data_IF_598882987203
#
_entry.id   IF_598882987203
#
_cell.length_a   1.000
_cell.length_b   1.000
_cell.length_c   1.000
_cell.angle_alpha   90.00
_cell.angle_beta   90.00
_cell.angle_gamma   90.00
#
_symmetry.space_group_name_H-M   'P 1'
#
loop_
_entity.id
_entity.type
_entity.pdbx_description
1 polymer ?
#
# COMPACT_ATOMS: atom_id res chain seq x y z
N UNK A 1 11.47 17.32 3.25
CA UNK A 1 10.89 16.32 2.65
C UNK A 1 9.95 15.89 3.77
N UNK A 2 8.79 16.29 4.15
CA UNK A 2 7.86 14.79 4.49
C UNK A 2 7.26 13.85 4.14
N UNK A 3 6.87 12.65 4.49
CA UNK A 3 6.99 11.05 4.62
C UNK A 3 5.30 11.32 5.66
N UNK A 4 4.36 10.84 4.48
CA UNK A 4 2.97 10.22 4.56
C UNK A 4 3.01 8.61 4.76
N UNK A 5 2.70 8.09 5.68
CA UNK A 5 1.83 6.69 5.86
C UNK A 5 0.87 6.72 5.38
N UNK A 6 0.82 5.62 4.18
CA UNK A 6 -0.57 5.51 3.34
C UNK A 6 -1.37 4.81 3.99
N UNK A 7 -2.91 5.19 4.09
CA UNK A 7 -3.95 4.13 4.59
C UNK A 7 -5.03 4.41 3.80
N UNK A 8 -5.89 3.01 3.60
CA UNK A 8 -6.48 3.03 2.97
C UNK A 8 -8.06 3.33 3.25
N UNK A 9 -9.04 3.92 2.64
CA UNK A 9 -10.26 4.83 2.86
C UNK A 9 -11.63 3.53 2.59
N UNK A 10 -11.50 2.82 3.62
CA UNK A 10 -12.77 1.64 3.38
C UNK A 10 -13.60 1.91 4.13
N UNK A 11 -13.65 3.45 4.88
CA UNK A 11 -14.38 3.90 5.64
C UNK A 11 -15.86 4.49 4.33
N UNK A 12 -15.11 5.21 3.50
CA UNK A 12 -15.67 6.13 2.41
C UNK A 12 -16.25 5.83 1.06
N UNK A 13 -15.32 4.34 0.78
CA UNK A 13 -15.32 3.98 -0.46
C UNK A 13 -15.49 2.49 -0.40
N UNK A 14 -15.73 2.40 -1.37
CA UNK A 14 -16.09 0.41 -1.44
C UNK A 14 -14.74 -0.20 -1.38
N UNK A 15 -15.58 -1.90 -1.09
CA UNK A 15 -13.89 -2.57 -0.92
C UNK A 15 -13.77 -3.26 -1.48
N UNK A 16 -12.69 -3.55 -2.46
CA UNK A 16 -12.33 -5.02 -3.08
C UNK A 16 -12.14 -6.13 -1.95
N UNK A 17 -12.85 -7.21 -2.15
CA UNK A 17 -12.66 -8.22 -1.57
C UNK A 17 -12.14 -9.58 -2.83
N UNK A 18 -11.59 -10.21 -1.91
CA UNK A 18 -10.86 -11.38 -2.55
C UNK A 18 -12.30 -12.31 -3.57
N UNK A 19 -12.29 -12.69 -4.77
CA UNK A 19 -13.34 -13.45 -5.45
C UNK A 19 -12.40 -14.80 -6.16
N UNK A 20 -11.67 -15.73 -4.98
CA UNK A 20 -10.79 -16.75 -5.92
C UNK A 20 -9.08 -16.21 -5.95
N UNK A 21 -8.81 -15.21 -5.41
CA UNK A 21 -7.43 -14.89 -4.93
C UNK A 21 -7.17 -15.72 -3.64
N UNK A 22 -6.06 -16.67 -4.06
CA UNK A 22 -5.34 -17.43 -2.80
C UNK A 22 -4.11 -16.66 -2.21
N UNK A 23 -3.34 -15.83 -2.85
CA UNK A 23 -2.44 -14.82 -2.54
C UNK A 23 -2.86 -13.95 -1.50
N UNK A 24 -1.78 -13.77 -0.15
CA UNK A 24 -2.13 -13.18 0.44
C UNK A 24 -1.04 -11.56 0.31
N UNK A 25 -1.16 -10.65 1.68
CA UNK A 25 -0.26 -9.86 1.49
C UNK A 25 1.67 -10.34 1.07
N UNK A 26 1.88 -10.80 2.59
CA UNK A 26 2.81 -11.64 2.32
C UNK A 26 3.41 -12.28 0.64
N UNK A 27 2.73 -12.88 -0.10
CA UNK A 27 2.97 -13.15 -1.13
C UNK A 27 3.67 -12.27 -2.35
N UNK A 28 2.56 -10.73 -2.17
CA UNK A 28 2.73 -9.84 -2.79
C UNK A 28 4.09 -8.85 -2.24
N UNK A 29 4.15 -8.88 -1.39
CA UNK A 29 5.53 -8.26 -1.44
C UNK A 29 6.53 -8.98 -0.88
N UNK A 30 6.84 -10.16 -1.48
CA UNK A 30 7.64 -11.09 -2.02
C UNK A 30 8.48 -11.51 -0.64
N UNK A 31 7.91 -11.54 0.54
CA UNK A 31 8.35 -12.13 2.21
C UNK A 31 9.02 -13.67 2.19
N UNK A 32 9.40 -14.01 3.34
CA UNK A 32 10.21 -15.25 3.34
C UNK A 32 8.85 -16.28 3.36
N UNK A 33 9.15 -17.28 2.56
CA UNK A 33 7.38 -18.34 2.24
C UNK A 33 6.83 -17.61 0.96
N UNK A 34 6.64 -16.69 0.67
CA UNK A 34 6.10 -16.24 -0.51
C UNK A 34 5.86 -17.28 -1.46
N UNK A 35 4.64 -17.23 -2.31
CA UNK A 35 4.32 -18.11 -3.34
C UNK A 35 5.03 -16.93 -4.31
N UNK A 36 5.17 -17.83 -5.43
CA UNK A 36 4.72 -17.60 -7.17
C UNK A 36 3.47 -16.81 -7.26
N UNK A 37 3.14 -15.74 -8.16
CA UNK A 37 1.75 -15.42 -8.50
C UNK A 37 1.44 -15.92 -9.77
N UNK A 38 0.86 -16.05 -9.70
CA UNK A 38 0.21 -16.25 -11.21
C UNK A 38 -0.78 -15.29 -11.21
N UNK A 39 -0.46 -14.27 -12.23
CA UNK A 39 -1.50 -13.69 -12.83
C UNK A 39 -3.05 -13.76 -12.97
N UNK A 40 -3.61 -15.15 -13.36
CA UNK A 40 -4.71 -15.53 -13.76
C UNK A 40 -5.19 -15.73 -13.19
N UNK A 41 -4.70 -15.85 -11.33
CA UNK A 41 -5.89 -16.14 -10.06
C UNK A 41 -6.18 -14.86 -9.55
N UNK A 42 -5.73 -13.68 -9.99
CA UNK A 42 -6.12 -12.35 -9.09
C UNK A 42 -7.17 -11.76 -9.75
N UNK A 43 -8.35 -12.39 -8.88
CA UNK A 43 -9.94 -12.26 -9.19
C UNK A 43 -10.31 -11.35 -7.94
N UNK A 44 -11.13 -10.53 -8.12
CA UNK A 44 -11.61 -10.00 -7.12
C UNK A 44 -13.21 -9.51 -7.43
N UNK A 45 -13.80 -9.21 -5.96
CA UNK A 45 -15.26 -8.31 -6.65
C UNK A 45 -15.52 -7.41 -5.43
N UNK A 46 -15.87 -6.22 -5.82
CA UNK A 46 -15.95 -5.44 -4.97
C UNK A 46 -17.45 -5.55 -4.04
N UNK A 47 -17.70 -5.15 -2.59
CA UNK A 47 -18.25 -5.66 -1.57
C UNK A 47 -19.84 -4.97 -2.09
N UNK A 48 -20.50 -5.97 -2.33
CA UNK A 48 -21.76 -4.95 -2.30
C UNK A 48 -22.59 -5.12 -1.15
N UNK A 49 -22.41 -5.36 0.09
CA UNK A 49 -22.93 -5.12 0.91
C UNK A 49 -23.34 -3.70 1.62
N UNK A 50 -21.96 -2.65 0.98
CA UNK A 50 -22.20 -1.42 1.30
C UNK A 50 -22.36 -0.59 -0.40
N UNK A 51 -23.24 0.16 -0.05
CA UNK A 51 -23.36 0.94 -2.00
C UNK A 51 -22.22 1.97 -1.50
N UNK A 52 -21.05 1.52 -1.12
CA UNK A 52 -20.06 3.45 -1.32
C UNK A 52 -19.58 3.54 -2.76
N UNK A 53 -19.14 4.68 -3.13
CA UNK A 53 -18.45 4.91 -4.16
C UNK A 53 -17.51 4.11 -4.18
N UNK A 54 -16.63 3.98 -6.09
CA UNK A 54 -15.38 3.51 -6.10
C UNK A 54 -14.52 4.54 -6.10
N UNK A 55 -13.27 4.50 -5.67
CA UNK A 55 -12.50 5.86 -5.53
C UNK A 55 -11.24 5.21 -6.71
N UNK A 56 -10.47 6.41 -6.48
CA UNK A 56 -9.57 6.06 -7.78
C UNK A 56 -8.59 5.06 -7.39
N UNK A 57 -8.07 5.30 -5.91
CA UNK A 57 -6.92 3.86 -5.20
C UNK A 57 -8.70 3.25 -4.72
N UNK A 58 -8.25 1.86 -4.67
CA UNK A 58 -9.44 1.33 -4.50
C UNK A 58 -9.02 0.80 -3.25
N UNK A 59 -9.71 0.80 -1.66
CA UNK A 59 -9.29 -0.13 -0.44
C UNK A 59 -9.66 -1.66 -0.75
N UNK A 60 -8.90 -2.46 -0.33
CA UNK A 60 -9.09 -4.03 -0.02
C UNK A 60 -8.21 -4.39 1.65
N UNK A 61 -8.54 -5.43 1.57
CA UNK A 61 -7.48 -6.29 2.76
C UNK A 61 -6.10 -6.29 2.85
N UNK A 62 -5.57 -6.09 1.42
CA UNK A 62 -4.70 -6.80 1.62
C UNK A 62 -3.59 -5.27 1.05
N UNK A 63 -2.29 -5.15 2.54
CA UNK A 63 -1.77 -4.43 2.99
C UNK A 63 -0.13 -4.51 2.19
N UNK A 64 0.55 -3.29 2.41
CA UNK A 64 1.87 -3.19 1.60
C UNK A 64 1.23 -2.70 0.40
N UNK A 65 0.23 -2.36 -0.53
CA UNK A 65 -0.31 -2.89 -1.90
C UNK A 65 -0.54 -1.91 -1.92
N UNK A 66 -1.19 -1.39 -3.62
CA UNK A 66 -2.21 -0.09 -3.99
C UNK A 66 -2.92 -0.85 -5.17
N UNK A 67 -4.55 -0.08 -4.81
CA UNK A 67 -4.93 -0.76 -6.15
C UNK A 67 -5.67 0.33 -7.16
N UNK A 68 -5.45 0.40 -7.83
CA UNK A 68 -5.95 1.62 -8.80
C UNK A 68 -6.30 1.34 -10.53
N UNK A 69 -7.08 2.08 -11.12
CA UNK A 69 -7.12 1.94 -12.53
C UNK A 69 -5.04 2.46 -12.98
N UNK A 70 -4.86 1.66 -14.27
CA UNK A 70 -3.76 1.96 -14.70
C UNK A 70 -3.83 3.77 -14.99
N UNK A 71 -4.61 4.27 -15.52
CA UNK A 71 -4.75 5.70 -15.84
C UNK A 71 -4.08 6.34 -14.73
N UNK A 72 -4.68 6.06 -13.33
CA UNK A 72 -4.06 6.82 -11.88
C UNK A 72 -2.88 6.80 -11.86
N UNK A 73 -2.11 5.57 -12.03
CA UNK A 73 -0.88 5.54 -11.86
C UNK A 73 -0.23 5.88 -12.83
N UNK A 74 0.02 6.08 -14.13
CA UNK A 74 0.33 7.00 -15.24
C UNK A 74 0.64 7.97 -14.74
N UNK A 75 -0.50 8.99 -13.62
CA UNK A 75 -0.16 10.21 -13.24
C UNK A 75 1.00 10.22 -12.52
N UNK A 76 1.62 9.09 -11.38
CA UNK A 76 2.73 9.05 -10.73
C UNK A 76 3.51 8.66 -11.61
N UNK A 77 3.96 8.72 -13.04
CA UNK A 77 4.77 8.22 -13.96
C UNK A 77 6.12 8.27 -12.99
N UNK A 78 6.76 9.28 -13.09
CA UNK A 78 8.29 9.37 -12.36
C UNK A 78 8.09 8.99 -10.97
N UNK A 79 7.21 9.40 -10.15
CA UNK A 79 7.52 8.88 -8.40
C UNK A 79 7.57 7.25 -8.41
N UNK A 80 6.68 6.57 -9.33
CA UNK A 80 6.43 5.02 -9.46
C UNK A 80 8.02 4.53 -10.24
N UNK A 81 8.36 5.14 -11.23
CA UNK A 81 9.60 4.78 -11.91
C UNK A 81 11.26 4.97 -11.19
N UNK A 82 11.02 5.96 -9.95
CA UNK A 82 12.09 6.00 -9.61
C UNK A 82 12.50 4.56 -8.30
N UNK A 83 11.73 4.18 -7.83
CA UNK A 83 11.86 2.70 -7.31
C UNK A 83 11.43 1.59 -8.12
N UNK A 84 12.23 0.25 -7.13
CA UNK A 84 11.51 -0.93 -7.49
C UNK A 84 10.22 -1.19 -7.74
N UNK A 85 9.67 -1.67 -8.42
CA UNK A 85 8.14 -2.03 -8.04
C UNK A 85 7.30 -3.35 -8.57
N UNK A 86 6.76 -4.03 -8.43
CA UNK A 86 6.11 -4.71 -9.03
C UNK A 86 4.44 -4.32 -9.54
N UNK A 87 4.07 -5.02 -10.54
CA UNK A 87 2.74 -5.01 -11.24
C UNK A 87 1.91 -5.37 -11.53
N UNK A 88 0.61 -6.03 -11.34
CA UNK A 88 -0.05 -7.00 -11.58
C UNK A 88 -1.68 -6.66 -11.95
N UNK A 89 -2.24 -7.62 -13.09
CA UNK A 89 -3.74 -6.96 -13.14
C UNK A 89 -4.67 -7.70 -12.46
N UNK A 90 -5.80 -7.11 -11.44
CA UNK A 90 -6.36 -7.61 -11.05
C UNK A 90 -8.00 -7.60 -11.73
N UNK A 91 -8.19 -8.86 -12.11
CA UNK A 91 -9.51 -8.41 -12.82
C UNK A 91 -10.76 -8.28 -11.36
N UNK A 92 -11.74 -7.66 -12.00
CA UNK A 92 -12.87 -7.35 -11.21
C UNK A 92 -13.94 -7.86 -11.87
N UNK A 93 -15.45 -7.88 -11.02
CA UNK A 93 -16.79 -7.61 -11.56
C UNK A 93 -16.99 -6.26 -12.47
N UNK A 94 -16.38 -5.56 -12.47
CA UNK A 94 -16.29 -3.86 -13.05
C UNK A 94 -15.68 -3.53 -14.06
N UNK A 95 -14.21 -3.57 -13.62
CA UNK A 95 -13.61 -3.47 -14.60
C UNK A 95 -12.25 -4.00 -14.08
N UNK A 96 -11.17 -3.80 -14.87
CA UNK A 96 -9.62 -4.51 -14.20
C UNK A 96 -8.69 -3.17 -13.55
N UNK A 97 -8.40 -3.62 -12.40
CA UNK A 97 -7.40 -2.92 -11.69
C UNK A 97 -5.87 -3.29 -12.08
N UNK A 98 -5.02 -2.07 -11.74
CA UNK A 98 -3.83 -2.54 -11.62
C UNK A 98 -3.51 -3.02 -10.40
N UNK A 99 -2.58 -4.01 -9.78
CA UNK A 99 -2.02 -3.99 -8.39
C UNK A 99 -0.63 -3.54 -7.99
N UNK A 100 -0.52 -2.43 -7.53
CA UNK A 100 1.21 -1.65 -7.41
C UNK A 100 1.46 -2.13 -6.16
N UNK A 101 3.04 -3.00 -6.35
CA UNK A 101 3.46 -3.16 -5.20
C UNK A 101 4.67 -2.44 -5.32
N UNK A 102 5.20 -1.57 -4.20
CA UNK A 102 6.29 -1.04 -4.10
C UNK A 102 7.18 -1.59 -3.18
N UNK A 103 8.32 -2.03 -4.14
CA UNK A 103 9.59 -3.32 -3.91
C UNK A 103 10.52 -2.53 -3.32
N UNK A 104 10.90 -1.10 -3.22
CA UNK A 104 11.95 -0.59 -2.21
C UNK A 104 11.75 -0.50 -1.16
N UNK A 105 12.44 -0.86 -0.12
CA UNK A 105 12.91 -1.26 1.14
C UNK A 105 13.68 -0.77 1.80
N UNK A 106 13.45 0.64 2.47
CA UNK A 106 14.40 1.41 3.77
C UNK A 106 14.53 0.93 5.06
N UNK A 107 15.89 1.25 5.58
CA UNK A 107 15.76 1.71 7.15
C UNK A 107 15.10 2.76 7.40
N UNK A 108 14.59 2.73 8.79
CA UNK A 108 14.07 4.23 9.32
C UNK A 108 13.10 4.33 10.37
N UNK A 109 12.44 3.27 10.55
CA UNK A 109 11.29 2.84 11.75
C UNK A 109 12.22 3.09 13.28
N UNK A 110 11.23 3.95 13.86
CA UNK A 110 11.89 4.83 15.28
C UNK A 110 11.35 4.05 16.27
N UNK A 111 11.62 3.16 16.84
CA UNK A 111 10.88 2.25 18.01
C UNK A 111 11.08 2.58 19.31
N UNK A 112 11.56 3.75 19.17
CA UNK A 112 11.26 4.16 20.59
C UNK A 112 10.15 5.41 20.63
N UNK A 113 10.11 5.79 19.66
CA UNK A 113 9.00 6.82 19.00
C UNK A 113 7.82 6.73 18.85
N UNK A 114 7.83 5.44 17.76
CA UNK A 114 6.09 4.89 17.39
C UNK A 114 5.67 4.05 18.53
N UNK A 115 4.31 4.07 18.21
CA UNK A 115 3.47 3.17 18.88
C UNK A 115 2.87 1.71 18.30
N UNK A 116 2.83 0.29 19.15
CA UNK A 116 2.42 -0.30 18.74
C UNK A 116 2.53 -2.18 19.16
N UNK A 117 1.89 -2.93 19.14
CA UNK A 117 1.89 -3.64 19.19
C UNK A 117 2.87 -5.33 19.07
N UNK A 118 3.52 -6.13 19.82
CA UNK A 118 4.28 -6.82 19.05
C UNK A 118 3.76 -8.09 19.31
N UNK A 119 3.76 -9.30 18.30
CA UNK A 119 3.53 -10.87 18.78
C UNK A 119 4.95 -11.22 20.15
N UNK A 120 5.02 -12.09 20.58
CA UNK A 120 5.67 -12.92 21.20
C UNK A 120 7.03 -12.74 20.55
N UNK A 121 7.35 -13.19 19.18
CA UNK A 121 8.69 -13.20 18.79
C UNK A 121 8.76 -11.79 18.66
N UNK A 122 8.33 -10.92 18.76
CA UNK A 122 9.04 -9.49 18.56
C UNK A 122 8.74 -9.03 16.92
N UNK A 123 7.92 -9.40 16.29
CA UNK A 123 7.64 -9.03 15.26
C UNK A 123 5.91 -8.41 15.54
N UNK A 124 6.02 -6.87 14.60
CA UNK A 124 4.95 -5.73 15.32
C UNK A 124 3.96 -6.41 14.05
N UNK A 125 2.83 -6.36 15.17
CA UNK A 125 1.84 -6.68 14.86
C UNK A 125 0.23 -5.71 14.59
N UNK A 126 0.83 -4.72 15.05
CA UNK A 126 -0.16 -3.61 15.00
C UNK A 126 0.26 -2.59 15.17
N UNK A 127 0.29 -1.75 14.48
CA UNK A 127 0.63 -0.05 14.20
C UNK A 127 0.05 1.17 14.34
N UNK A 128 0.12 1.56 15.93
CA UNK A 128 -1.04 2.79 16.37
C UNK A 128 -0.28 4.18 15.69
N UNK A 129 1.08 3.68 15.88
CA UNK A 129 1.73 5.38 15.45
C UNK A 129 3.33 4.79 14.53
N UNK A 130 3.21 5.30 13.35
CA UNK A 130 4.53 5.32 12.74
C UNK A 130 5.32 6.79 13.30
N UNK A 131 6.83 6.37 13.13
CA UNK A 131 7.69 7.60 13.46
C UNK A 131 9.17 7.28 12.33
N UNK A 132 9.72 8.30 11.85
CA UNK A 132 10.61 7.88 11.38
C UNK A 132 12.14 8.30 12.32
N UNK A 133 12.63 7.87 11.80
CA UNK A 133 14.33 8.31 12.89
C UNK A 133 14.54 9.80 12.43
N UNK A 134 15.08 10.12 13.48
CA UNK A 134 15.74 11.86 13.13
C UNK A 134 16.79 11.89 12.07
N UNK A 135 16.80 12.81 11.05
CA UNK A 135 16.93 12.84 9.95
C UNK A 135 17.16 12.07 8.56
N UNK A 136 16.16 11.30 9.04
CA UNK A 136 15.71 10.30 8.03
C UNK A 136 15.66 11.21 6.75
N UNK A 137 16.16 10.61 5.27
CA UNK A 137 15.97 10.46 4.12
C UNK A 137 16.54 9.60 3.41
N UNK A 138 15.33 9.68 2.05
CA UNK A 138 15.49 8.28 1.20
C UNK A 138 15.34 9.08 0.06
N UNK A 139 15.59 8.83 -1.34
CA UNK A 139 15.43 9.18 -2.43
C UNK A 139 14.09 8.71 -3.45
N UNK A 140 13.22 7.88 -2.90
CA UNK A 140 12.12 7.27 -3.30
C UNK A 140 11.01 8.49 -2.80
N UNK A 141 10.20 8.07 -3.42
CA UNK A 141 9.20 8.83 -3.14
C UNK A 141 8.25 7.53 -2.91
N UNK A 142 7.93 6.30 -2.94
CA UNK A 142 7.04 5.32 -2.58
C UNK A 142 7.85 4.26 -2.17
N UNK A 143 7.67 4.09 -0.61
CA UNK A 143 8.52 2.96 0.01
C UNK A 143 8.57 1.81 0.66
N UNK A 144 8.35 1.30 1.65
CA UNK A 144 8.09 0.47 2.84
C UNK A 144 9.31 0.29 3.93
N UNK A 145 9.27 -0.43 5.05
CA UNK A 145 10.23 -0.30 5.91
C UNK A 145 10.62 -1.42 6.48
N UNK A 146 12.20 -1.39 6.46
CA UNK A 146 12.69 -3.14 6.74
C UNK A 146 13.03 -3.49 7.65
N UNK A 147 12.77 -2.21 8.71
CA UNK A 147 13.79 -2.60 10.46
C UNK A 147 12.75 -3.93 11.16
N UNK A 148 11.49 -3.97 10.73
CA UNK A 148 10.94 -5.34 11.21
C UNK A 148 9.58 -6.13 10.38
N UNK A 149 9.39 -7.08 10.21
CA UNK A 149 8.49 -7.90 9.30
C UNK A 149 7.10 -7.15 9.55
N UNK A 150 6.82 -7.16 10.01
CA UNK A 150 5.39 -5.89 10.41
C UNK A 150 5.37 -4.68 10.17
N UNK A 151 6.37 -3.64 9.87
CA UNK A 151 7.10 -2.22 9.05
C UNK A 151 6.45 -2.36 7.76
N UNK A 152 6.57 -3.62 7.12
CA UNK A 152 6.97 -4.13 5.40
C UNK A 152 5.78 -4.17 5.32
N UNK A 153 4.48 -3.98 5.81
CA UNK A 153 3.16 -4.32 5.19
C UNK A 153 3.04 -2.58 5.27
N UNK A 154 3.31 -1.26 6.00
CA UNK A 154 3.06 0.14 5.42
C UNK A 154 3.65 0.60 4.55
N UNK A 155 2.98 1.05 3.66
CA UNK A 155 3.55 2.20 2.29
C UNK A 155 3.39 3.65 2.77
N UNK A 156 4.67 3.84 2.67
CA UNK A 156 5.42 4.84 2.77
C UNK A 156 5.39 5.99 1.76
N UNK A 157 4.78 7.55 1.97
CA UNK A 157 5.05 7.65 0.35
C UNK A 157 5.98 9.27 0.85
N UNK A 158 5.90 10.41 0.02
CA UNK A 158 6.77 11.31 -0.49
C UNK A 158 5.90 12.35 -0.17
N UNK A 159 6.00 13.90 0.32
CA UNK A 159 5.32 15.05 -0.49
C UNK A 159 4.80 14.87 -1.67
N UNK A 160 6.01 14.74 -2.29
CA UNK A 160 5.51 14.46 -4.17
C UNK A 160 4.79 14.24 -4.49
N UNK A 161 4.49 12.71 -3.66
CA UNK A 161 3.51 11.95 -3.84
C UNK A 161 1.81 12.21 -3.77
N UNK A 162 2.06 13.15 -2.80
CA UNK A 162 1.07 13.85 -1.97
C UNK A 162 0.38 14.64 -2.39
N UNK A 163 0.98 15.74 -2.99
CA UNK A 163 1.04 16.56 -3.88
C UNK A 163 0.07 16.66 -5.33
N UNK A 164 0.83 14.99 -6.16
CA UNK A 164 -0.33 14.45 -7.19
C UNK A 164 -1.40 13.99 -6.89
N UNK A 165 -1.57 13.35 -5.36
CA UNK A 165 -2.54 13.26 -5.20
C UNK A 165 -3.62 14.16 -4.86
N UNK A 166 -3.41 15.02 -4.19
CA UNK A 166 -3.96 16.55 -4.01
C UNK A 166 -4.44 16.88 -5.09
N UNK A 167 -3.77 17.48 -6.12
CA UNK A 167 -3.49 18.48 -7.00
C UNK A 167 -5.14 17.52 -7.74
N UNK A 168 -4.81 16.69 -8.56
CA UNK A 168 -5.21 15.54 -9.02
C UNK A 168 -6.74 15.68 -8.37
N UNK A 169 -7.05 15.75 -7.29
CA UNK A 169 -8.13 15.60 -6.78
C UNK A 169 -8.37 13.59 -6.35
N UNK A 170 -7.60 13.03 -6.47
CA UNK A 170 -7.86 11.78 -6.09
C UNK A 170 -8.61 11.35 -4.84
N UNK A 171 -9.08 10.17 -5.39
CA UNK A 171 -10.11 9.66 -3.86
C UNK A 171 -9.29 8.45 -3.36
N UNK A 172 -10.01 7.56 -2.03
CA UNK A 172 -9.68 6.41 -1.87
C UNK A 172 -8.26 6.26 -0.93
N UNK A 173 -7.49 6.93 -0.68
CA UNK A 173 -6.63 7.01 0.43
C UNK A 173 -7.02 8.08 1.38
N UNK A 174 -6.06 8.02 2.54
CA UNK A 174 -6.05 8.76 3.19
C UNK A 174 -4.36 8.85 3.55
N UNK A 175 -3.83 10.13 4.34
CA UNK A 175 -2.33 9.83 4.71
C UNK A 175 -2.33 10.51 6.08
N UNK A 176 -1.25 9.86 6.94
CA UNK A 176 -0.75 9.97 8.15
C UNK A 176 0.44 10.67 8.27
N UNK A 177 1.04 11.63 8.76
CA UNK A 177 2.23 12.38 9.01
C UNK A 177 3.30 11.09 9.80
N UNK A 178 4.38 10.75 9.06
CA UNK A 178 5.27 10.06 10.17
C UNK A 178 6.38 10.48 10.41
#
# INVERSE_FOLDING_TARGET
>A
MKYWRVEQDARNFAILADDGNDYGSQDFLEMEGARKIDPRKLQFIFDDERPLPIGDFVPTFQLGVLFAKREVFDLFGPSILSGRHALYTARTDKYDLQIYVPMEEVSGFDFERSSYDTFDDGDVWRMYELKLAEGFFTDFDIFRLNDNPGTRFHVIVSDNFKEIYDSNKLTGLRFTAV
#
